data_IF_101119950800
#
_entry.id   IF_101119950800
#
_cell.length_a   1.000
_cell.length_b   1.000
_cell.length_c   1.000
_cell.angle_alpha   90.00
_cell.angle_beta   90.00
_cell.angle_gamma   90.00
#
_symmetry.space_group_name_H-M   'P 1'
#
loop_
_entity.id
_entity.type
_entity.pdbx_description
1 polymer ?
#
# COMPACT_ATOMS: atom_id res chain seq x y z
N UNK A 1 -2.76 13.14 -8.25
CA UNK A 1 -1.40 13.31 -9.42
C UNK A 1 -2.25 13.95 -10.71
N UNK A 2 -3.20 13.85 -10.78
CA UNK A 2 -4.01 13.70 -12.29
C UNK A 2 -4.07 14.86 -12.52
N UNK A 3 -4.39 16.00 -11.55
CA UNK A 3 -4.81 17.82 -12.12
C UNK A 3 -3.26 18.52 -11.98
N UNK A 4 -2.34 17.98 -11.55
CA UNK A 4 -1.49 18.80 -11.86
C UNK A 4 -0.66 18.55 -13.60
N UNK A 5 -0.34 17.20 -13.70
CA UNK A 5 0.43 16.99 -15.22
C UNK A 5 -0.76 17.99 -16.69
N UNK A 6 -1.87 18.35 -16.33
CA UNK A 6 -2.62 18.92 -17.17
C UNK A 6 -2.47 20.64 -17.30
N UNK A 7 -1.48 21.14 -16.57
CA UNK A 7 -1.25 22.64 -16.48
C UNK A 7 0.53 22.90 -17.48
N UNK A 8 1.45 21.79 -16.92
CA UNK A 8 2.34 22.00 -17.77
C UNK A 8 2.60 21.37 -19.28
N UNK A 9 1.47 21.43 -19.24
CA UNK A 9 0.71 21.13 -21.24
C UNK A 9 0.87 21.78 -22.40
N UNK A 10 0.91 22.94 -21.99
CA UNK A 10 1.13 23.85 -22.92
C UNK A 10 2.52 24.26 -23.71
N UNK A 11 2.96 24.84 -22.57
CA UNK A 11 4.49 25.90 -23.04
C UNK A 11 5.71 25.32 -23.43
N UNK A 12 6.08 23.97 -22.78
CA UNK A 12 7.48 23.48 -23.10
C UNK A 12 8.48 23.67 -21.84
N UNK A 13 9.45 22.96 -21.33
CA UNK A 13 10.37 22.51 -19.88
C UNK A 13 11.50 24.02 -20.37
N UNK A 14 11.99 23.96 -21.88
CA UNK A 14 13.16 24.82 -21.51
C UNK A 14 12.54 26.23 -21.69
N UNK A 15 11.73 27.32 -21.67
CA UNK A 15 11.57 28.56 -21.54
C UNK A 15 11.36 28.65 -19.63
N UNK A 16 11.44 27.49 -18.56
CA UNK A 16 11.08 27.60 -17.26
C UNK A 16 12.16 27.52 -17.00
N UNK A 17 13.31 26.85 -17.40
CA UNK A 17 14.87 27.07 -17.04
C UNK A 17 15.35 28.66 -17.37
N UNK A 18 15.23 29.25 -18.49
CA UNK A 18 15.74 30.68 -19.14
C UNK A 18 15.16 31.67 -17.90
N UNK A 19 14.38 31.44 -17.14
CA UNK A 19 13.74 32.50 -16.24
C UNK A 19 14.07 32.49 -14.67
N UNK A 20 14.79 31.43 -14.40
CA UNK A 20 15.55 31.33 -13.15
C UNK A 20 16.45 32.63 -12.71
N UNK A 21 17.56 32.84 -13.31
CA UNK A 21 18.05 33.88 -13.15
C UNK A 21 17.47 35.23 -13.24
N UNK A 22 16.27 35.53 -13.71
CA UNK A 22 15.79 37.02 -13.52
C UNK A 22 15.17 37.12 -12.37
N UNK A 23 14.53 36.31 -11.72
CA UNK A 23 14.04 36.08 -10.62
C UNK A 23 14.63 37.19 -9.55
N UNK A 24 16.25 36.87 -9.91
CA UNK A 24 16.92 37.49 -8.25
C UNK A 24 17.38 39.15 -8.89
N UNK A 25 16.99 39.88 -9.59
CA UNK A 25 17.86 41.09 -10.02
C UNK A 25 16.57 41.86 -10.75
N UNK A 26 15.54 42.29 -9.46
CA UNK A 26 15.00 43.75 -10.01
C UNK A 26 14.34 44.45 -8.01
N UNK A 27 15.56 44.76 -7.75
CA UNK A 27 14.88 45.91 -7.01
C UNK A 27 14.95 47.40 -7.59
N UNK A 28 13.89 48.26 -7.60
CA UNK A 28 14.00 49.91 -8.17
C UNK A 28 14.05 49.58 -10.02
N UNK A 29 12.47 50.14 -10.16
CA UNK A 29 11.63 51.07 -10.94
C UNK A 29 10.71 51.60 -10.94
N UNK A 30 10.42 52.42 -10.37
CA UNK A 30 8.84 53.31 -10.68
C UNK A 30 8.87 53.92 -11.39
N UNK A 31 8.12 53.84 -12.24
CA UNK A 31 7.16 54.83 -13.09
C UNK A 31 6.74 54.65 -14.58
N UNK A 32 5.79 54.44 -14.83
CA UNK A 32 5.14 54.97 -16.22
C UNK A 32 4.49 54.15 -17.40
N UNK A 33 4.05 53.36 -17.24
CA UNK A 33 2.50 53.25 -18.76
C UNK A 33 1.86 52.35 -18.48
N UNK A 34 0.79 52.96 -17.83
CA UNK A 34 -0.66 52.09 -17.95
C UNK A 34 -1.10 52.06 -19.47
N UNK A 35 -1.45 50.41 -19.84
CA UNK A 35 -2.48 49.87 -20.68
C UNK A 35 -1.27 48.97 -21.37
N UNK A 36 -1.43 48.08 -20.80
CA UNK A 36 -1.01 46.36 -21.03
C UNK A 36 -0.88 45.32 -20.05
N UNK A 37 -1.54 45.36 -18.97
CA UNK A 37 -1.51 44.92 -17.81
C UNK A 37 -2.78 43.55 -17.63
N UNK A 38 -3.61 43.63 -18.05
CA UNK A 38 -4.56 42.10 -18.16
C UNK A 38 -4.71 41.37 -18.85
N UNK A 39 -3.18 40.96 -19.88
CA UNK A 39 -3.04 39.78 -20.65
C UNK A 39 -1.16 39.40 -19.45
N UNK A 40 -0.75 40.10 -19.27
CA UNK A 40 0.81 39.98 -18.68
C UNK A 40 0.09 39.42 -17.50
N UNK A 41 -0.40 39.58 -16.47
CA UNK A 41 -1.29 39.16 -15.10
C UNK A 41 -1.60 37.74 -15.00
N UNK A 42 -2.57 37.38 -15.96
CA UNK A 42 -3.13 35.99 -16.64
C UNK A 42 -1.41 35.36 -16.81
N UNK A 43 -0.71 35.66 -17.29
CA UNK A 43 0.55 34.79 -17.79
C UNK A 43 1.03 34.13 -16.35
N UNK A 44 1.52 35.31 -15.78
CA UNK A 44 2.29 35.07 -14.40
C UNK A 44 2.38 34.14 -13.66
N UNK A 45 0.50 34.49 -13.07
CA UNK A 45 -0.52 33.55 -12.29
C UNK A 45 -0.54 32.18 -12.77
N UNK A 46 -0.77 31.94 -14.26
CA UNK A 46 -0.69 30.63 -14.90
C UNK A 46 0.70 29.79 -14.59
N UNK A 47 2.05 31.08 -14.58
CA UNK A 47 3.02 29.97 -14.86
C UNK A 47 3.39 29.62 -13.47
N UNK A 48 3.13 30.38 -12.18
CA UNK A 48 3.58 30.29 -10.64
C UNK A 48 2.43 29.11 -10.18
N UNK A 49 0.93 28.86 -11.08
CA UNK A 49 0.09 27.67 -10.73
C UNK A 49 0.87 26.50 -11.13
N UNK A 50 1.44 26.53 -12.85
CA UNK A 50 2.17 25.63 -13.46
C UNK A 50 3.15 24.92 -12.79
N UNK A 51 3.88 25.78 -12.35
CA UNK A 51 5.46 25.70 -11.72
C UNK A 51 5.44 24.65 -9.98
N UNK A 52 4.06 25.28 -9.58
CA UNK A 52 3.88 24.34 -7.92
C UNK A 52 3.31 23.52 -8.34
N UNK A 53 2.54 23.16 -9.56
CA UNK A 53 2.26 21.88 -9.96
C UNK A 53 3.39 20.87 -10.42
N UNK A 54 4.53 20.98 -10.96
CA UNK A 54 5.38 20.55 -11.47
C UNK A 54 6.29 20.22 -10.21
N UNK A 55 6.56 20.75 -9.59
CA UNK A 55 7.15 20.82 -8.04
C UNK A 55 6.11 19.60 -6.82
N UNK A 56 5.16 19.74 -6.91
CA UNK A 56 4.06 18.60 -5.71
C UNK A 56 3.99 17.14 -7.04
N UNK A 57 4.13 17.41 -8.23
CA UNK A 57 4.54 16.72 -9.23
C UNK A 57 5.66 15.36 -8.71
N UNK A 58 6.55 16.43 -8.71
CA UNK A 58 8.35 15.55 -8.67
C UNK A 58 8.27 15.26 -7.33
N UNK A 59 7.66 16.03 -6.36
CA UNK A 59 7.39 15.67 -5.06
C UNK A 59 6.73 14.13 -4.47
N UNK A 60 5.60 14.09 -5.07
CA UNK A 60 4.86 12.89 -4.66
C UNK A 60 5.47 11.93 -5.61
N UNK A 61 6.18 12.24 -6.89
CA UNK A 61 6.89 11.11 -7.68
C UNK A 61 8.26 10.48 -6.93
N UNK A 62 8.92 11.41 -6.05
CA UNK A 62 9.98 11.18 -5.61
C UNK A 62 9.34 10.07 -4.15
N UNK A 63 8.62 10.68 -3.84
CA UNK A 63 8.25 9.97 -2.13
C UNK A 63 7.88 8.70 -2.54
N UNK A 64 6.99 8.19 -3.82
CA UNK A 64 6.18 7.36 -4.27
C UNK A 64 7.19 6.21 -4.20
N UNK A 65 8.17 6.83 -5.56
CA UNK A 65 9.49 6.01 -5.50
C UNK A 65 10.41 5.48 -4.04
N UNK A 66 10.58 6.13 -2.94
CA UNK A 66 11.25 5.90 -2.18
C UNK A 66 10.70 4.76 -0.97
N UNK A 67 9.03 5.37 -1.02
CA UNK A 67 8.23 3.88 -0.42
C UNK A 67 8.41 2.83 -1.11
N UNK A 68 8.29 2.77 -2.91
CA UNK A 68 8.48 1.40 -3.50
C UNK A 68 9.65 0.76 -3.07
N UNK A 69 10.90 2.04 -2.99
CA UNK A 69 12.19 1.07 -3.10
C UNK A 69 12.36 0.16 -1.46
N UNK A 70 11.73 1.24 -0.45
CA UNK A 70 11.82 0.57 0.81
C UNK A 70 10.89 -0.78 1.01
N UNK A 71 9.64 -0.62 0.34
CA UNK A 71 9.19 -1.90 0.59
C UNK A 71 9.33 -3.02 -0.12
N UNK A 72 10.43 -2.89 -1.71
CA UNK A 72 11.04 -3.59 -2.31
C UNK A 72 11.96 -4.15 -1.59
N UNK A 73 13.13 -3.46 -0.61
CA UNK A 73 14.17 -4.07 0.39
C UNK A 73 13.44 -4.80 1.35
N UNK A 74 12.34 -3.79 2.09
CA UNK A 74 12.06 -4.77 2.99
C UNK A 74 11.19 -5.89 2.72
N UNK A 75 10.58 -6.50 1.58
CA UNK A 75 10.10 -7.50 0.90
C UNK A 75 10.91 -8.76 0.48
N UNK A 76 12.10 -8.07 0.02
CA UNK A 76 13.33 -8.76 -0.25
C UNK A 76 14.22 -10.07 0.88
N UNK A 77 14.37 -8.38 2.27
CA UNK A 77 14.66 -9.17 3.40
C UNK A 77 14.09 -10.14 3.82
N UNK A 78 12.62 -9.73 4.10
CA UNK A 78 11.33 -10.79 4.63
C UNK A 78 11.48 -12.37 3.90
N UNK A 79 11.80 -12.08 2.45
CA UNK A 79 11.36 -13.75 1.56
C UNK A 79 12.59 -14.25 1.77
N UNK A 80 13.69 -13.53 2.57
CA UNK A 80 15.06 -14.40 2.65
C UNK A 80 14.84 -15.11 3.91
N UNK A 81 13.82 -14.97 4.70
CA UNK A 81 13.35 -15.71 5.89
C UNK A 81 12.40 -16.84 5.73
N UNK A 82 13.23 -18.26 6.28
CA UNK A 82 12.71 -19.33 5.99
C UNK A 82 11.25 -19.82 6.62
N UNK A 83 11.76 -19.14 8.21
CA UNK A 83 10.44 -19.95 9.39
C UNK A 83 10.04 -18.76 10.03
N UNK A 84 9.37 -18.29 8.78
CA UNK A 84 7.93 -16.95 8.90
C UNK A 84 6.91 -18.00 9.14
N UNK A 85 6.47 -17.36 10.72
CA UNK A 85 5.11 -17.71 11.13
C UNK A 85 3.97 -16.32 11.37
N UNK A 86 2.74 -16.80 11.16
CA UNK A 86 1.94 -16.24 11.21
C UNK A 86 0.98 -16.56 12.15
N UNK A 87 0.67 -15.39 13.31
CA UNK A 87 -0.35 -15.66 14.03
C UNK A 87 -1.98 -15.87 13.25
N UNK A 88 -2.99 -17.00 13.73
CA UNK A 88 -4.50 -17.12 13.25
C UNK A 88 -5.67 -17.20 14.78
N UNK A 89 -5.65 -16.09 14.89
CA UNK A 89 -7.10 -15.89 15.84
C UNK A 89 -8.17 -16.43 15.87
N UNK A 90 -8.93 -16.98 16.75
CA UNK A 90 -10.39 -17.36 16.76
C UNK A 90 -10.83 -17.30 18.17
N UNK A 91 -11.85 -16.94 18.43
CA UNK A 91 -12.70 -16.54 19.46
C UNK A 91 -13.06 -18.12 19.83
N UNK A 92 -13.21 -19.20 19.15
CA UNK A 92 -13.58 -20.24 19.44
C UNK A 92 -12.25 -20.95 19.98
N UNK A 93 -11.01 -20.28 20.12
CA UNK A 93 -9.64 -21.03 20.95
C UNK A 93 -9.52 -19.84 22.45
N UNK A 94 -10.53 -19.02 23.00
CA UNK A 94 -10.75 -18.46 23.98
C UNK A 94 -10.29 -19.19 25.55
N UNK A 95 -10.43 -20.31 25.07
CA UNK A 95 -10.56 -21.75 26.62
C UNK A 95 -9.53 -23.14 26.22
N UNK A 96 -9.40 -23.19 24.73
CA UNK A 96 -7.82 -23.71 24.27
C UNK A 96 -6.68 -24.07 24.43
N UNK A 97 -6.42 -24.77 25.43
CA UNK A 97 -4.78 -25.09 25.58
C UNK A 97 -4.15 -25.44 24.36
N UNK A 98 -5.13 -26.68 23.66
CA UNK A 98 -4.37 -26.54 22.31
C UNK A 98 -5.59 -27.19 21.26
N UNK A 99 -4.84 -27.39 19.86
CA UNK A 99 -6.14 -27.34 18.86
C UNK A 99 -5.44 -27.83 17.71
N UNK A 100 -6.12 -29.16 17.76
CA UNK A 100 -5.68 -30.60 15.77
C UNK A 100 -6.49 -30.03 15.24
N UNK A 101 -5.68 -29.92 14.69
CA UNK A 101 -6.20 -29.89 12.94
C UNK A 101 -5.51 -30.17 11.92
N UNK A 102 -6.09 -30.90 10.99
CA UNK A 102 -5.09 -31.54 9.51
C UNK A 102 -3.82 -32.37 10.45
N UNK A 103 -3.88 -32.92 11.27
CA UNK A 103 -3.10 -34.18 11.94
C UNK A 103 -2.06 -33.43 12.42
N UNK A 104 -2.37 -32.61 12.66
CA UNK A 104 -1.02 -31.12 13.55
C UNK A 104 -1.94 -30.81 14.92
N UNK A 105 -0.83 -31.15 16.13
CA UNK A 105 -1.26 -30.08 17.34
C UNK A 105 -0.47 -28.84 17.51
N UNK A 106 -1.57 -28.01 17.69
CA UNK A 106 -1.15 -26.45 17.60
C UNK A 106 -1.88 -26.14 19.18
N UNK A 107 -0.31 -25.31 19.72
CA UNK A 107 -0.28 -24.09 20.80
C UNK A 107 -1.07 -23.45 20.68
N UNK A 108 -2.19 -22.98 22.07
CA UNK A 108 -3.08 -21.69 21.90
C UNK A 108 -2.44 -20.66 23.04
N UNK A 109 -1.45 -19.73 22.01
CA UNK A 109 -1.61 -18.69 22.66
C UNK A 109 -2.77 -17.62 23.09
N UNK A 110 -2.60 -16.83 24.46
CA UNK A 110 -3.63 -15.93 24.20
C UNK A 110 -3.07 -14.65 23.60
N UNK A 111 -4.24 -13.65 23.07
CA UNK A 111 -3.97 -12.47 22.26
C UNK A 111 -4.23 -11.76 23.27
N UNK A 112 -3.25 -10.59 23.27
CA UNK A 112 -3.36 -9.33 23.49
C UNK A 112 -4.59 -8.57 24.01
N UNK A 113 -6.11 -8.71 23.43
CA UNK A 113 -7.47 -8.98 23.62
C UNK A 113 -7.58 -10.24 24.14
N UNK A 114 -8.06 -9.67 25.73
CA UNK A 114 -8.97 -10.86 26.58
C UNK A 114 -10.05 -11.19 25.44
N UNK A 115 -9.90 -12.47 25.70
CA UNK A 115 -11.16 -13.20 24.49
C UNK A 115 -10.89 -13.62 23.57
N UNK A 116 -9.66 -13.56 23.09
CA UNK A 116 -9.34 -14.30 21.72
C UNK A 116 -7.98 -15.10 22.31
N UNK A 117 -8.19 -16.05 21.71
CA UNK A 117 -7.08 -17.44 21.35
C UNK A 117 -6.28 -17.23 19.83
N UNK A 118 -5.17 -17.55 19.55
CA UNK A 118 -4.43 -17.55 18.71
C UNK A 118 -3.47 -19.12 18.38
N UNK A 119 -3.46 -19.26 17.41
CA UNK A 119 -2.44 -20.63 17.13
C UNK A 119 -1.48 -20.27 15.94
N UNK A 120 -0.05 -20.36 16.02
CA UNK A 120 1.05 -20.33 15.17
C UNK A 120 1.08 -21.39 14.19
N UNK A 121 0.99 -20.39 12.58
CA UNK A 121 0.51 -20.90 11.76
C UNK A 121 2.00 -20.81 10.96
N UNK A 122 2.63 -21.91 10.00
CA UNK A 122 3.40 -21.76 8.90
C UNK A 122 3.16 -21.13 8.28
N UNK A 123 4.05 -19.54 8.33
CA UNK A 123 3.58 -18.29 6.63
C UNK A 123 3.79 -18.60 5.53
N UNK A 124 3.07 -20.07 4.51
CA UNK A 124 3.18 -20.46 3.74
C UNK A 124 2.47 -18.68 2.50
N UNK A 125 1.69 -18.50 2.93
CA UNK A 125 0.94 -17.13 2.23
C UNK A 125 1.43 -16.00 2.31
N UNK A 126 2.10 -15.87 3.85
CA UNK A 126 3.02 -14.46 3.79
C UNK A 126 4.44 -14.58 2.82
N UNK A 127 4.40 -16.08 2.72
CA UNK A 127 6.04 -16.13 1.61
C UNK A 127 5.33 -15.86 0.10
N UNK A 128 3.84 -16.38 -0.08
CA UNK A 128 3.56 -16.21 -1.56
C UNK A 128 3.34 -14.56 -1.76
N UNK A 129 2.77 -14.17 -0.83
CA UNK A 129 2.44 -12.45 -0.25
C UNK A 129 3.64 -11.49 -0.86
N UNK A 130 4.71 -11.78 0.17
CA UNK A 130 5.85 -11.25 -0.25
C UNK A 130 6.25 -11.72 -1.85
N UNK A 131 6.59 -12.45 -2.04
CA UNK A 131 6.94 -13.30 -3.17
C UNK A 131 6.38 -11.98 -4.26
N UNK A 132 4.90 -12.48 -4.62
CA UNK A 132 4.07 -11.68 -5.32
C UNK A 132 4.09 -10.06 -4.70
N UNK A 133 4.44 -9.66 -3.84
CA UNK A 133 5.12 -8.02 -3.97
C UNK A 133 6.48 -7.57 -4.50
N UNK A 134 7.31 -8.57 -4.06
CA UNK A 134 8.53 -8.25 -4.76
C UNK A 134 8.00 -8.23 -6.62
N UNK A 135 7.56 -8.85 -7.32
CA UNK A 135 7.25 -9.15 -8.63
C UNK A 135 6.58 -7.94 -9.13
N UNK A 136 5.42 -7.78 -8.23
CA UNK A 136 4.31 -6.53 -8.76
C UNK A 136 5.20 -5.09 -8.83
N UNK A 137 5.97 -4.88 -7.68
CA UNK A 137 6.89 -3.85 -7.22
C UNK A 137 7.64 -3.50 -8.61
N UNK A 138 8.58 -4.53 -8.64
CA UNK A 138 9.79 -4.78 -9.21
C UNK A 138 9.01 -4.16 -11.21
N UNK A 139 7.65 -4.95 -11.48
CA UNK A 139 7.21 -4.78 -12.51
C UNK A 139 6.79 -3.37 -12.61
N UNK A 140 5.90 -2.36 -11.17
CA UNK A 140 5.87 -1.08 -11.31
C UNK A 140 7.27 -0.34 -11.72
N UNK A 141 8.04 -0.41 -10.82
CA UNK A 141 9.25 0.17 -11.00
C UNK A 141 9.62 0.83 -12.49
N UNK A 142 9.62 -0.15 -13.16
CA UNK A 142 10.47 -0.51 -14.53
C UNK A 142 8.83 0.21 -15.88
N UNK A 143 7.48 -0.30 -15.34
CA UNK A 143 6.80 0.79 -15.94
C UNK A 143 6.58 2.03 -15.92
N UNK A 144 7.16 3.06 -14.58
CA UNK A 144 7.15 4.09 -13.93
C UNK A 144 8.57 4.50 -14.59
N UNK A 145 9.50 4.04 -15.36
CA UNK A 145 10.61 4.44 -15.78
C UNK A 145 10.72 4.65 -16.98
N UNK A 146 10.03 3.28 -17.76
CA UNK A 146 9.17 3.41 -19.11
C UNK A 146 8.61 4.71 -19.52
N UNK A 147 7.19 5.13 -19.04
CA UNK A 147 6.58 6.35 -19.18
C UNK A 147 7.38 7.23 -18.85
N UNK A 148 8.30 7.26 -17.60
CA UNK A 148 9.39 9.14 -17.65
C UNK A 148 9.84 9.03 -18.97
N UNK A 149 10.61 7.84 -19.25
CA UNK A 149 11.43 8.30 -20.42
C UNK A 149 10.67 8.44 -21.87
N UNK A 150 9.21 8.16 -22.19
CA UNK A 150 8.32 8.30 -22.92
C UNK A 150 7.78 9.60 -22.60
N UNK A 151 7.56 10.74 -21.70
CA UNK A 151 7.95 11.59 -21.76
C UNK A 151 8.40 12.52 -22.12
N UNK A 152 9.57 12.06 -21.47
CA UNK A 152 11.25 12.68 -21.90
C UNK A 152 11.40 13.06 -23.02
N UNK A 153 10.48 12.04 -23.76
CA UNK A 153 10.98 11.94 -25.46
C UNK A 153 9.96 12.59 -26.25
N UNK A 154 8.76 12.70 -25.78
CA UNK A 154 7.72 13.17 -26.27
C UNK A 154 7.63 15.01 -26.50
N UNK A 155 8.29 15.36 -25.25
CA UNK A 155 8.87 16.44 -25.04
C UNK A 155 9.92 17.31 -26.17
N UNK A 156 10.55 16.12 -26.85
CA UNK A 156 11.32 16.00 -28.08
C UNK A 156 9.85 15.99 -28.87
N UNK A 157 10.53 16.89 -30.41
CA UNK A 157 9.59 17.50 -31.43
C UNK A 157 9.20 15.53 -32.33
N UNK A 158 9.70 14.31 -31.80
CA UNK A 158 9.04 13.35 -32.28
C UNK A 158 8.00 12.94 -31.56
N UNK A 159 6.84 13.06 -32.74
CA UNK A 159 5.60 11.89 -32.69
C UNK A 159 5.70 10.48 -32.32
N UNK A 160 5.43 9.60 -31.46
CA UNK A 160 5.41 8.34 -31.31
C UNK A 160 4.14 7.68 -32.05
N UNK A 161 4.30 7.03 -33.16
CA UNK A 161 3.61 6.20 -33.83
C UNK A 161 2.37 7.34 -34.28
N UNK A 162 2.69 8.40 -35.06
CA UNK A 162 1.71 9.88 -34.93
C UNK A 162 0.56 10.06 -33.71
N UNK A 163 0.66 8.91 -33.07
CA UNK A 163 0.07 9.77 -31.73
C UNK A 163 0.91 10.87 -30.85
N UNK A 164 0.67 12.19 -30.19
CA UNK A 164 1.28 12.87 -28.86
C UNK A 164 0.92 11.83 -27.47
N UNK A 165 1.59 10.37 -27.69
CA UNK A 165 1.16 9.90 -26.21
C UNK A 165 2.03 10.78 -25.07
N UNK A 166 1.51 11.67 -24.61
CA UNK A 166 2.04 12.60 -23.19
C UNK A 166 1.00 12.71 -22.69
N UNK A 167 0.39 11.29 -22.21
CA UNK A 167 0.19 10.75 -20.37
C UNK A 167 0.84 9.52 -20.22
N UNK A 168 1.06 8.86 -18.84
CA UNK A 168 1.39 7.89 -18.39
C UNK A 168 0.63 7.00 -18.58
N UNK A 169 -0.22 6.09 -19.70
CA UNK A 169 -0.59 5.13 -19.92
C UNK A 169 -0.29 3.96 -19.30
N UNK A 170 0.52 3.56 -19.33
CA UNK A 170 1.54 2.17 -18.49
C UNK A 170 1.29 2.09 -17.24
N UNK A 171 1.89 3.13 -16.41
CA UNK A 171 1.72 3.20 -15.28
C UNK A 171 0.29 3.12 -14.83
N UNK A 172 -0.86 3.65 -15.41
CA UNK A 172 -2.41 4.04 -14.90
C UNK A 172 -3.06 2.99 -15.34
N UNK A 173 -2.85 2.02 -16.24
CA UNK A 173 -3.70 0.56 -17.00
C UNK A 173 -2.86 -0.43 -15.29
N UNK A 174 -1.78 -0.17 -15.22
CA UNK A 174 -1.29 -1.36 -14.72
C UNK A 174 -1.40 -1.42 -13.41
N UNK A 175 -1.29 -0.18 -12.60
CA UNK A 175 -1.88 0.43 -11.10
C UNK A 175 -3.26 -0.34 -11.13
N UNK A 176 -4.44 0.34 -11.79
CA UNK A 176 -6.04 -0.50 -12.20
C UNK A 176 -6.23 -2.00 -11.78
N UNK A 177 -5.47 -2.56 -12.81
CA UNK A 177 -5.44 -4.19 -12.79
C UNK A 177 -5.04 -5.09 -11.97
N UNK A 178 -3.35 -3.84 -11.27
CA UNK A 178 -2.96 -4.38 -9.89
C UNK A 178 -4.03 -4.47 -8.69
N UNK A 179 -4.46 -2.84 -8.68
CA UNK A 179 -5.61 -2.82 -7.61
C UNK A 179 -6.88 -4.07 -8.07
N UNK A 180 -7.56 -4.02 -8.98
CA UNK A 180 -8.49 -5.29 -9.35
C UNK A 180 -7.79 -6.50 -8.90
N UNK A 181 -6.47 -7.10 -9.18
CA UNK A 181 -6.43 -8.38 -8.49
C UNK A 181 -6.46 -8.55 -7.64
N UNK A 182 -5.77 -7.53 -6.28
CA UNK A 182 -5.56 -7.43 -5.19
C UNK A 182 -7.16 -7.86 -4.62
N UNK A 183 -7.92 -7.08 -4.84
CA UNK A 183 -9.11 -6.79 -4.37
C UNK A 183 -9.73 -8.50 -4.14
N UNK A 184 -9.28 -8.51 -5.90
CA UNK A 184 -11.03 -9.82 -6.43
C UNK A 184 -9.75 -10.84 -5.15
N UNK A 185 -7.87 -11.48 -5.30
CA UNK A 185 -7.40 -12.16 -4.20
C UNK A 185 -7.68 -11.76 -3.00
N UNK A 186 -8.19 -10.49 -2.64
CA UNK A 186 -8.22 -10.56 -0.98
C UNK A 186 -9.40 -11.09 -0.70
N UNK A 187 -10.98 -10.58 -1.43
CA UNK A 187 -12.01 -11.33 -1.20
C UNK A 187 -11.87 -12.68 -0.51
N UNK A 188 -11.21 -13.67 -1.82
CA UNK A 188 -11.56 -15.21 -1.87
C UNK A 188 -10.51 -15.50 -0.88
N UNK A 189 -9.09 -15.07 -0.43
CA UNK A 189 -8.66 -15.12 0.77
C UNK A 189 -9.19 -14.74 2.27
N UNK A 190 -10.11 -14.37 1.96
CA UNK A 190 -10.79 -13.46 3.44
C UNK A 190 -11.83 -14.84 3.14
N UNK A 191 -12.58 -15.35 2.24
CA UNK A 191 -13.43 -16.64 2.38
C UNK A 191 -13.14 -17.82 2.46
N UNK A 192 -11.87 -18.05 2.78
CA UNK A 192 -11.60 -19.52 2.91
C UNK A 192 -10.31 -19.07 3.80
N UNK A 193 -10.36 -20.82 4.72
CA UNK A 193 -9.89 -20.86 6.27
C UNK A 193 -7.84 -20.83 5.63
N UNK A 194 -7.35 -20.73 6.43
CA UNK A 194 -5.69 -20.97 6.03
C UNK A 194 -5.25 -22.16 5.89
N UNK A 195 -5.10 -22.34 4.75
CA UNK A 195 -3.57 -24.29 3.94
C UNK A 195 -3.66 -24.52 5.86
N UNK A 196 -3.74 -26.30 5.36
CA UNK A 196 -3.82 -27.13 6.75
C UNK A 196 -4.45 -26.99 7.88
N UNK A 197 -5.86 -25.92 8.09
CA UNK A 197 -6.72 -25.53 9.17
C UNK A 197 -8.02 -26.33 8.44
N UNK A 198 -8.74 -27.12 8.85
CA UNK A 198 -9.62 -28.02 8.45
C UNK A 198 -11.14 -27.05 9.13
N UNK A 199 -12.03 -27.06 8.45
CA UNK A 199 -13.51 -26.59 8.67
C UNK A 199 -13.76 -27.42 10.44
N UNK A 200 -13.76 -28.73 10.88
CA UNK A 200 -13.75 -28.84 11.92
C UNK A 200 -12.56 -29.22 12.47
N UNK A 201 -12.24 -28.45 13.83
CA UNK A 201 -11.12 -28.78 14.34
C UNK A 201 -11.38 -29.51 16.23
N UNK A 202 -10.57 -30.05 16.31
CA UNK A 202 -10.39 -30.37 17.96
C UNK A 202 -9.92 -29.82 18.71
N UNK A 203 -10.66 -29.43 19.66
CA UNK A 203 -10.28 -28.35 20.35
C UNK A 203 -9.85 -29.26 21.95
N UNK A 204 -8.95 -29.22 22.90
CA UNK A 204 -8.42 -29.46 24.18
C UNK A 204 -8.83 -28.03 24.80
N UNK A 205 -10.04 -28.38 26.01
CA UNK A 205 -10.44 -27.81 26.88
C UNK A 205 -10.03 -27.75 28.42
N UNK A 206 -9.43 -26.67 29.06
CA UNK A 206 -9.18 -27.53 30.87
C UNK A 206 -10.38 -27.20 31.30
N UNK A 207 -11.29 -27.46 31.72
CA UNK A 207 -12.55 -27.29 32.52
C UNK A 207 -12.30 -27.28 34.24
N UNK A 208 -12.23 -26.82 34.70
CA UNK A 208 -11.90 -26.20 36.19
C UNK A 208 -12.99 -26.71 37.29
N UNK A 209 -14.00 -27.29 36.47
CA UNK A 209 -14.95 -27.65 37.29
C UNK A 209 -15.12 -29.16 37.25
N UNK A 210 -14.47 -29.79 36.19
CA UNK A 210 -13.95 -30.96 36.09
C UNK A 210 -13.05 -32.11 36.60
N UNK A 211 -11.97 -30.57 36.45
CA UNK A 211 -10.44 -31.20 36.61
C UNK A 211 -10.33 -32.24 35.49
N UNK A 212 -10.40 -32.11 34.66
CA UNK A 212 -10.17 -33.04 33.37
C UNK A 212 -10.13 -32.25 32.00
N UNK A 213 -9.36 -32.78 31.56
CA UNK A 213 -9.40 -32.26 29.82
C UNK A 213 -10.46 -32.55 29.27
N UNK A 214 -11.44 -31.54 28.73
CA UNK A 214 -12.25 -32.53 27.32
C UNK A 214 -12.07 -31.61 26.19
N UNK A 215 -12.47 -32.57 25.48
CA UNK A 215 -12.39 -32.49 23.53
C UNK A 215 -13.40 -32.23 23.31
N UNK A 216 -13.29 -30.64 22.81
CA UNK A 216 -14.54 -30.55 21.55
C UNK A 216 -14.66 -30.10 20.23
N UNK A 217 -15.75 -30.81 19.38
CA UNK A 217 -15.32 -30.26 18.21
C UNK A 217 -16.05 -28.98 17.68
N UNK A 218 -15.12 -28.10 17.78
CA UNK A 218 -15.28 -26.80 17.25
C UNK A 218 -15.22 -26.61 15.52
N UNK A 219 -16.09 -25.86 14.72
CA UNK A 219 -16.22 -25.56 13.64
C UNK A 219 -15.76 -24.10 13.45
N UNK A 220 -14.91 -23.75 12.62
CA UNK A 220 -14.17 -22.87 12.32
C UNK A 220 -15.05 -22.04 11.16
N UNK A 221 -14.92 -20.74 11.81
CA UNK A 221 -15.78 -20.16 9.87
C UNK A 221 -14.46 -18.96 9.37
N UNK A 222 -14.54 -18.86 8.31
CA UNK A 222 -13.52 -17.96 7.65
C UNK A 222 -13.78 -16.69 8.29
N UNK A 223 -12.92 -15.18 8.50
CA UNK A 223 -12.70 -14.57 9.13
C UNK A 223 -13.69 -13.43 8.31
N UNK A 224 -14.20 -13.60 6.92
CA UNK A 224 -14.21 -12.62 5.82
C UNK A 224 -13.46 -11.13 5.93
N UNK A 225 -14.69 -10.32 5.05
CA UNK A 225 -13.75 -9.40 4.85
C UNK A 225 -14.39 -8.26 6.04
N UNK A 226 -15.11 -8.67 6.68
CA UNK A 226 -15.25 -7.46 8.26
C UNK A 226 -13.79 -8.14 9.21
N UNK A 227 -13.55 -9.25 8.94
CA UNK A 227 -12.77 -9.97 9.81
C UNK A 227 -11.81 -9.27 9.61
N UNK A 228 -10.99 -9.39 8.73
CA UNK A 228 -9.56 -8.97 7.94
C UNK A 228 -9.65 -7.75 8.44
N UNK A 229 -10.71 -6.34 8.13
CA UNK A 229 -10.72 -5.00 8.33
C UNK A 229 -10.55 -5.02 9.69
N UNK A 230 -10.83 -5.73 10.94
CA UNK A 230 -10.70 -5.49 12.42
C UNK A 230 -9.39 -5.69 12.69
N UNK A 231 -8.62 -7.31 11.88
CA UNK A 231 -7.54 -7.97 12.75
C UNK A 231 -6.29 -6.57 11.87
N UNK A 232 -6.64 -6.27 10.56
CA UNK A 232 -5.56 -5.08 10.73
C UNK A 232 -6.06 -3.93 10.55
N UNK A 233 -6.71 -3.25 11.40
CA UNK A 233 -6.98 -1.85 12.39
C UNK A 233 -6.38 -2.27 13.45
N UNK A 234 -6.45 -3.45 14.02
CA UNK A 234 -5.99 -3.96 15.18
C UNK A 234 -4.33 -4.16 15.56
N UNK A 235 -3.75 -4.66 14.06
CA UNK A 235 -2.22 -4.53 14.27
C UNK A 235 -1.85 -3.46 13.77
N UNK A 236 -2.56 -2.38 13.11
CA UNK A 236 -2.06 -1.33 12.64
C UNK A 236 -2.12 -0.02 13.76
N UNK A 237 -3.27 -0.51 14.80
CA UNK A 237 -3.43 0.52 15.83
C UNK A 237 -2.77 -0.13 17.21
N UNK A 238 -2.27 -1.42 17.12
CA UNK A 238 -1.18 -1.87 17.99
C UNK A 238 0.12 -0.56 18.18
N UNK A 239 0.48 -0.45 16.85
CA UNK A 239 1.42 0.76 17.40
C UNK A 239 1.20 1.93 18.23
N UNK A 240 0.33 1.96 18.15
CA UNK A 240 -0.34 3.36 19.24
C UNK A 240 -0.11 2.82 20.40
N UNK A 241 -0.12 1.65 21.01
CA UNK A 241 -0.26 1.38 22.63
C UNK A 241 -1.36 1.30 23.28
N UNK A 242 -1.16 1.46 24.63
CA UNK A 242 -2.55 1.97 25.30
C UNK A 242 -3.94 2.67 25.63
N UNK A 243 -3.51 3.27 24.34
CA UNK A 243 -4.87 4.43 24.10
C UNK A 243 -6.24 3.70 23.46
N UNK A 244 -5.89 2.01 23.03
CA UNK A 244 -6.53 1.00 21.77
C UNK A 244 -6.90 -0.37 23.13
N UNK A 245 -5.76 -0.28 24.05
CA UNK A 245 -5.83 -1.50 24.57
C UNK A 245 -6.69 -1.57 26.07
N UNK A 246 -7.70 -1.98 26.53
CA UNK A 246 -8.91 -2.05 27.66
C UNK A 246 -7.34 -2.17 28.80
N UNK A 247 -7.48 -1.30 29.49
CA UNK A 247 -7.27 -0.90 30.58
C UNK A 247 -7.26 -2.05 31.38
N UNK A 248 -6.36 -3.07 31.80
CA UNK A 248 -7.24 -3.82 32.67
C UNK A 248 -7.17 -3.61 34.21
N UNK A 249 -8.34 -3.12 34.67
CA UNK A 249 -9.20 -2.65 36.29
C UNK A 249 -9.16 -4.04 36.75
#
# INVERSE_FOLDING_TARGET
MQLAFLIVEENGFRPLLQALPTVFRRKTQRDNRATTDDQQTNGSTDLAGRAWIVFLAVLLGTLLLAIQIFGLAMAAIGSQNKNVTADWCSTQFTRALAVESGCQLYNVTPSSSQGIGCITLKGYEQYTWLTASIIIISLSIVFEVFDLVILLLVSGTKRWRGAKMKRPWFTMFTGNIVLLVLIIVGVFQCQHLPKKVDQSVTVYEYQKGLEKSVTCIAHLTPYGVRGAVIGWTDGFLESWGEIYSPKSY
#
